data_IF_402078052834
#
_entry.id   IF_402078052834
#
_cell.length_a   1.000
_cell.length_b   1.000
_cell.length_c   1.000
_cell.angle_alpha   90.00
_cell.angle_beta   90.00
_cell.angle_gamma   90.00
#
_symmetry.space_group_name_H-M   'P 1'
#
loop_
_entity.id
_entity.type
_entity.pdbx_description
1 polymer ?
#
# COMPACT_ATOMS: atom_id res chain seq x y z
N UNK A 1 15.73 -17.13 35.56
CA UNK A 1 16.44 -15.94 35.06
C UNK A 1 15.50 -15.21 34.20
N UNK A 2 14.76 -14.00 33.98
CA UNK A 2 14.14 -13.68 32.27
C UNK A 2 15.26 -13.35 31.79
N UNK A 3 14.78 -13.98 29.99
CA UNK A 3 15.77 -13.42 29.56
C UNK A 3 15.55 -11.81 29.32
N UNK A 4 16.68 -11.16 29.64
CA UNK A 4 16.70 -9.43 29.13
C UNK A 4 17.22 -9.67 28.03
N UNK A 5 16.88 -8.47 26.76
CA UNK A 5 16.54 -8.02 25.69
C UNK A 5 18.17 -8.37 25.16
N UNK A 6 18.20 -8.52 24.07
CA UNK A 6 19.27 -9.30 23.25
C UNK A 6 19.34 -7.81 22.31
N UNK A 7 20.85 -7.75 21.92
CA UNK A 7 21.50 -7.05 20.78
C UNK A 7 22.21 -7.67 19.80
N UNK A 8 22.03 -7.94 18.66
CA UNK A 8 23.13 -8.82 17.69
C UNK A 8 23.00 -7.73 16.39
N UNK A 9 24.42 -6.79 16.81
CA UNK A 9 24.71 -6.33 15.87
C UNK A 9 25.12 -7.00 14.03
N UNK A 10 24.97 -6.85 12.94
CA UNK A 10 25.18 -7.42 12.27
C UNK A 10 26.07 -6.54 11.04
N UNK A 11 27.64 -7.28 11.01
CA UNK A 11 28.74 -6.07 9.83
C UNK A 11 28.89 -6.36 8.87
N UNK A 12 29.87 -5.93 7.97
CA UNK A 12 30.10 -6.46 6.95
C UNK A 12 30.15 -7.66 6.89
N UNK A 13 29.56 -8.22 5.24
CA UNK A 13 30.36 -9.11 4.48
C UNK A 13 29.69 -9.44 2.92
N UNK A 14 30.21 -10.18 2.33
CA UNK A 14 29.90 -10.40 0.88
C UNK A 14 28.25 -11.16 0.87
N UNK A 15 28.18 -12.26 1.67
CA UNK A 15 26.66 -12.84 1.88
C UNK A 15 26.78 -13.61 2.94
N UNK A 16 25.13 -13.05 3.93
CA UNK A 16 24.77 -13.77 5.11
C UNK A 16 23.69 -14.29 5.21
N UNK A 17 23.30 -15.22 5.74
CA UNK A 17 22.39 -15.76 6.47
C UNK A 17 22.34 -15.58 8.23
N UNK A 18 21.08 -15.19 8.80
CA UNK A 18 21.15 -15.23 10.03
C UNK A 18 19.83 -15.28 10.69
N UNK A 19 19.43 -16.38 10.81
CA UNK A 19 18.12 -17.04 11.51
C UNK A 19 17.90 -16.58 12.58
N UNK A 20 16.81 -15.43 12.88
CA UNK A 20 16.59 -14.77 14.16
C UNK A 20 15.90 -15.70 15.53
N UNK A 21 15.97 -16.00 15.91
CA UNK A 21 15.29 -17.18 17.27
C UNK A 21 14.41 -16.57 18.11
N UNK A 22 13.33 -17.23 18.61
CA UNK A 22 12.67 -16.38 19.67
C UNK A 22 13.09 -16.04 20.63
N UNK A 23 12.89 -14.51 21.24
CA UNK A 23 13.24 -13.79 22.47
C UNK A 23 11.79 -13.01 22.83
N UNK A 24 12.22 -12.16 23.74
CA UNK A 24 10.90 -11.57 24.58
C UNK A 24 10.99 -9.89 24.31
N UNK A 25 12.23 -9.76 24.00
CA UNK A 25 12.56 -8.40 23.16
C UNK A 25 13.96 -8.40 22.17
N UNK A 26 13.89 -7.83 21.02
CA UNK A 26 15.37 -8.54 20.40
C UNK A 26 15.46 -7.01 19.54
N UNK A 27 16.84 -6.45 19.38
CA UNK A 27 17.74 -4.99 18.81
C UNK A 27 18.53 -6.05 17.35
N UNK A 28 18.14 -5.80 16.25
CA UNK A 28 19.33 -6.22 15.02
C UNK A 28 19.70 -4.96 13.88
N UNK A 29 20.63 -4.38 14.62
CA UNK A 29 20.56 -3.18 13.00
C UNK A 29 21.81 -4.40 12.41
N UNK A 30 20.80 -4.01 10.86
CA UNK A 30 21.66 -4.79 9.74
C UNK A 30 22.57 -3.60 9.22
N UNK A 31 24.09 -4.10 9.01
CA UNK A 31 24.78 -2.99 8.60
C UNK A 31 25.22 -3.66 7.09
N UNK A 32 25.35 -2.14 6.29
CA UNK A 32 25.27 -2.44 4.59
C UNK A 32 26.47 -3.52 4.20
N UNK A 33 26.11 -4.55 3.32
CA UNK A 33 26.58 -5.54 2.26
C UNK A 33 25.78 -5.95 1.07
N UNK A 34 26.33 -6.93 0.35
CA UNK A 34 26.10 -7.02 -1.34
C UNK A 34 24.79 -8.21 -1.46
N UNK A 35 24.58 -9.20 -0.24
CA UNK A 35 23.58 -10.12 0.12
C UNK A 35 23.23 -10.60 1.33
N UNK A 36 22.10 -10.29 1.64
CA UNK A 36 21.47 -10.72 2.64
C UNK A 36 20.03 -11.73 2.64
N UNK A 37 20.17 -13.08 3.47
CA UNK A 37 18.91 -13.92 3.93
C UNK A 37 18.73 -13.62 5.46
N UNK A 38 17.83 -13.04 6.15
CA UNK A 38 17.24 -12.65 7.19
C UNK A 38 15.88 -12.93 8.18
N UNK A 39 15.57 -14.59 7.98
CA UNK A 39 14.34 -14.99 8.58
C UNK A 39 14.17 -14.77 9.71
N UNK A 40 13.42 -13.95 10.11
CA UNK A 40 12.72 -13.38 11.47
C UNK A 40 11.77 -14.34 12.27
N UNK A 41 11.93 -15.25 13.05
CA UNK A 41 11.11 -16.38 14.15
C UNK A 41 10.25 -15.65 15.04
N UNK A 42 9.44 -16.30 15.87
CA UNK A 42 8.25 -15.47 16.55
C UNK A 42 8.89 -15.13 18.09
N UNK A 43 8.58 -13.55 18.30
CA UNK A 43 9.05 -12.73 19.47
C UNK A 43 7.82 -12.27 19.71
N UNK A 44 7.92 -11.31 20.97
CA UNK A 44 7.06 -10.34 21.65
C UNK A 44 7.36 -9.16 20.82
N UNK A 45 8.55 -8.07 21.16
CA UNK A 45 8.60 -7.13 20.70
C UNK A 45 10.29 -7.58 20.08
N UNK A 46 10.28 -6.80 18.65
CA UNK A 46 10.78 -6.67 17.60
C UNK A 46 11.36 -5.43 17.46
N UNK A 47 12.90 -4.95 17.02
CA UNK A 47 13.19 -3.80 16.08
C UNK A 47 14.46 -3.96 15.10
N UNK A 48 14.37 -4.51 13.52
CA UNK A 48 15.15 -4.75 12.70
C UNK A 48 15.65 -3.15 11.87
N UNK A 49 16.09 -2.18 12.38
CA UNK A 49 16.51 -1.45 11.57
C UNK A 49 17.70 -1.78 10.30
N UNK A 50 17.35 -1.70 9.01
CA UNK A 50 18.24 -2.63 7.87
C UNK A 50 18.95 -1.23 7.22
N UNK A 51 20.23 -1.44 7.34
CA UNK A 51 20.99 -0.25 6.47
C UNK A 51 21.22 -0.61 5.14
N UNK A 52 21.25 0.00 3.90
CA UNK A 52 21.77 0.17 2.66
C UNK A 52 22.44 -1.24 2.09
N UNK A 53 21.50 -2.33 2.00
CA UNK A 53 22.69 -3.07 0.76
C UNK A 53 21.87 -3.16 -0.86
N UNK A 54 22.94 -4.05 -1.34
CA UNK A 54 22.54 -4.41 -2.92
C UNK A 54 21.21 -5.22 -2.81
N UNK A 55 21.05 -6.03 -2.19
CA UNK A 55 19.98 -7.50 -2.40
C UNK A 55 19.84 -7.74 -0.29
N UNK A 56 18.39 -7.76 -0.89
CA UNK A 56 18.19 -8.06 1.00
C UNK A 56 16.93 -8.88 0.93
N UNK A 57 16.81 -10.33 1.30
CA UNK A 57 15.65 -10.77 1.55
C UNK A 57 15.03 -10.90 2.97
N UNK A 58 14.34 -10.64 3.87
CA UNK A 58 13.58 -10.18 5.25
C UNK A 58 11.85 -11.36 5.37
N UNK A 59 12.03 -12.38 5.32
CA UNK A 59 10.91 -13.09 5.79
C UNK A 59 10.71 -12.78 7.06
N UNK A 60 9.60 -12.09 7.51
CA UNK A 60 9.00 -11.74 8.95
C UNK A 60 7.84 -12.64 9.23
N UNK A 61 7.90 -13.52 9.57
CA UNK A 61 7.75 -14.97 11.09
C UNK A 61 6.23 -13.81 11.36
N UNK A 62 5.42 -15.08 12.23
CA UNK A 62 4.15 -14.70 13.28
C UNK A 62 5.10 -14.22 14.44
N UNK A 63 4.24 -13.01 14.81
CA UNK A 63 4.95 -12.17 15.85
C UNK A 63 3.88 -10.89 16.60
N UNK A 64 4.43 -10.44 17.91
CA UNK A 64 3.28 -9.37 18.47
C UNK A 64 3.63 -8.20 18.29
N UNK A 65 4.41 -7.45 18.00
CA UNK A 65 4.44 -6.28 17.79
C UNK A 65 6.25 -5.36 17.21
N UNK A 66 6.01 -5.15 16.58
CA UNK A 66 7.51 -4.76 15.50
C UNK A 66 7.49 -3.63 14.76
N UNK A 67 8.62 -2.96 14.98
CA UNK A 67 9.46 -2.07 13.82
C UNK A 67 10.21 -2.42 13.49
N UNK A 68 10.28 -2.21 11.24
CA UNK A 68 11.50 -2.35 10.71
C UNK A 68 11.63 -1.50 9.93
N UNK A 69 12.09 -0.57 9.99
CA UNK A 69 12.72 0.40 9.54
C UNK A 69 13.63 -0.01 8.06
N UNK A 70 13.22 -0.27 7.29
CA UNK A 70 14.60 0.20 6.03
C UNK A 70 14.97 1.02 4.98
N UNK A 71 16.13 1.18 5.13
CA UNK A 71 17.26 2.36 4.66
C UNK A 71 17.74 1.92 3.14
N UNK A 72 17.63 2.79 2.12
CA UNK A 72 18.11 2.39 0.81
C UNK A 72 18.50 0.98 0.54
N UNK A 73 18.23 0.16 -0.16
CA UNK A 73 18.54 -0.85 -1.34
C UNK A 73 18.18 -1.07 -2.31
N UNK A 74 19.41 -1.53 -2.94
CA UNK A 74 19.10 -1.69 -4.87
C UNK A 74 17.98 -2.66 -5.06
N UNK A 75 17.84 -3.56 -4.45
CA UNK A 75 16.37 -4.52 -4.02
C UNK A 75 16.25 -5.10 -2.96
N UNK A 76 14.82 -5.16 -2.39
CA UNK A 76 13.82 -5.46 -1.06
C UNK A 76 13.05 -6.98 -1.23
N UNK A 77 13.17 -8.00 -1.07
CA UNK A 77 12.43 -8.55 -0.91
C UNK A 77 11.87 -9.04 0.69
N UNK A 78 10.56 -8.90 1.07
CA UNK A 78 10.24 -8.79 2.84
C UNK A 78 8.69 -9.33 2.57
N UNK A 79 8.46 -10.79 2.59
CA UNK A 79 7.63 -11.39 3.14
C UNK A 79 6.88 -11.08 4.55
N UNK A 80 5.84 -10.73 4.55
CA UNK A 80 5.79 -10.21 6.02
C UNK A 80 4.14 -11.33 5.87
N UNK A 81 4.50 -12.44 7.46
CA UNK A 81 3.08 -13.09 7.24
C UNK A 81 2.39 -12.93 8.67
N UNK A 82 1.51 -13.47 9.34
CA UNK A 82 0.66 -12.92 10.19
C UNK A 82 0.84 -12.42 11.63
N UNK A 83 1.38 -11.18 11.86
CA UNK A 83 1.45 -10.67 12.98
C UNK A 83 0.04 -10.08 13.71
N UNK A 84 -0.08 -9.53 15.04
CA UNK A 84 -0.81 -8.82 15.25
C UNK A 84 -0.51 -6.93 15.42
N UNK A 85 0.43 -6.38 15.24
CA UNK A 85 1.39 -5.21 14.71
C UNK A 85 2.63 -5.08 14.28
N UNK A 86 1.96 -4.45 12.95
CA UNK A 86 3.55 -4.22 12.67
C UNK A 86 4.10 -2.77 11.56
N UNK A 87 4.78 -2.18 12.13
CA UNK A 87 5.01 -0.95 10.75
C UNK A 87 6.30 -1.17 10.64
N UNK A 88 6.20 -0.88 9.43
CA UNK A 88 7.50 -1.00 8.30
C UNK A 88 7.83 0.14 7.29
N UNK A 89 8.20 1.47 7.97
CA UNK A 89 8.88 2.69 7.31
C UNK A 89 9.85 2.01 6.39
N UNK A 90 9.60 2.45 5.26
CA UNK A 90 10.01 1.61 3.90
C UNK A 90 10.90 2.80 3.04
N UNK A 91 12.44 3.49 3.41
CA UNK A 91 13.41 4.45 2.90
C UNK A 91 13.18 3.81 1.29
N UNK A 92 13.91 5.06 0.15
CA UNK A 92 14.03 4.59 -1.07
C UNK A 92 14.91 3.66 -1.40
N UNK A 93 14.33 2.66 -2.42
CA UNK A 93 14.92 1.86 -3.34
C UNK A 93 14.58 1.42 -4.72
N UNK A 94 15.72 1.15 -4.96
CA UNK A 94 15.35 0.83 -7.05
C UNK A 94 14.13 -0.30 -6.80
N UNK A 95 14.23 -1.40 -6.41
CA UNK A 95 13.32 -2.54 -6.81
C UNK A 95 12.44 -2.73 -5.12
N UNK A 96 10.92 -2.84 -5.17
CA UNK A 96 11.08 -3.41 -3.70
C UNK A 96 9.40 -4.32 -3.87
N UNK A 97 9.55 -5.52 -3.00
CA UNK A 97 8.87 -6.65 -3.27
C UNK A 97 7.81 -6.78 -1.51
N UNK A 98 7.16 -6.52 -1.43
CA UNK A 98 6.58 -6.60 -0.02
C UNK A 98 5.21 -7.51 -0.09
N UNK A 99 5.25 -9.10 -0.14
CA UNK A 99 3.53 -9.40 0.24
C UNK A 99 3.45 -9.32 1.79
N UNK A 100 2.15 -9.43 1.82
CA UNK A 100 1.57 -8.82 2.94
C UNK A 100 0.40 -9.68 3.35
N UNK A 101 0.59 -10.83 3.92
CA UNK A 101 -0.10 -12.14 4.67
C UNK A 101 -1.38 -11.37 5.44
N UNK A 102 -2.23 -12.47 6.53
CA UNK A 102 -3.18 -11.72 7.11
C UNK A 102 -2.46 -11.38 8.71
N UNK A 103 -2.58 -10.02 9.14
CA UNK A 103 -2.10 -9.23 10.20
C UNK A 103 -3.45 -8.13 10.49
N UNK A 104 -3.51 -7.97 11.87
CA UNK A 104 -4.16 -7.56 12.28
C UNK A 104 -4.43 -5.99 12.24
N UNK A 105 -3.15 -5.51 12.64
CA UNK A 105 -2.98 -3.96 12.30
C UNK A 105 -1.62 -4.12 11.76
N UNK A 106 -1.75 -2.98 10.44
CA UNK A 106 -0.26 -2.53 9.92
C UNK A 106 -0.25 -1.10 8.95
N UNK A 107 1.15 -1.28 9.56
CA UNK A 107 1.49 0.12 8.90
C UNK A 107 2.98 0.47 8.18
N UNK A 108 2.56 0.21 6.75
CA UNK A 108 3.74 0.52 5.63
C UNK A 108 4.14 1.93 5.36
N UNK A 109 4.33 2.67 5.43
CA UNK A 109 4.71 4.07 4.85
C UNK A 109 5.97 3.93 3.72
N UNK A 110 5.82 4.15 2.76
CA UNK A 110 6.81 3.77 1.76
C UNK A 110 7.23 4.81 0.66
N UNK A 111 8.09 5.64 1.77
CA UNK A 111 9.11 6.90 0.67
C UNK A 111 9.34 6.23 -0.72
N UNK A 112 10.06 7.48 -1.43
CA UNK A 112 10.16 7.26 -3.13
C UNK A 112 10.83 6.05 -3.41
N UNK A 113 11.12 5.36 -4.47
CA UNK A 113 11.10 3.95 -4.90
C UNK A 113 10.96 4.59 -6.69
N UNK A 114 12.11 3.21 -7.27
CA UNK A 114 11.95 3.24 -8.77
C UNK A 114 10.68 2.21 -8.85
N UNK A 115 10.39 1.13 -8.45
CA UNK A 115 9.28 0.03 -9.04
C UNK A 115 9.16 -0.31 -7.41
N UNK A 116 7.69 -0.74 -7.05
CA UNK A 116 6.93 -1.27 -5.80
C UNK A 116 6.12 -2.22 -6.21
N UNK A 117 6.11 -3.40 -5.36
CA UNK A 117 4.95 -4.38 -5.38
C UNK A 117 4.79 -4.50 -4.56
N UNK A 118 3.53 -4.38 -3.46
CA UNK A 118 2.76 -4.43 -2.39
C UNK A 118 1.68 -5.44 -2.98
N UNK A 119 1.38 -6.86 -2.81
CA UNK A 119 0.26 -7.65 -2.74
C UNK A 119 -0.22 -7.41 -1.50
N UNK A 120 -1.15 -7.22 -1.05
CA UNK A 120 -1.85 -7.28 0.12
C UNK A 120 -3.28 -8.32 0.53
N UNK A 121 -2.96 -9.45 1.16
CA UNK A 121 -3.68 -10.82 1.54
C UNK A 121 -5.00 -9.60 2.52
N UNK A 122 -6.07 -10.56 3.10
CA UNK A 122 -6.70 -10.12 4.12
C UNK A 122 -5.86 -9.76 5.55
N UNK A 123 -6.88 -8.63 6.14
CA UNK A 123 -6.28 -7.76 7.39
C UNK A 123 -7.48 -7.41 7.61
N UNK A 124 -7.11 -7.00 9.39
CA UNK A 124 -8.03 -6.47 9.99
C UNK A 124 -7.98 -4.81 9.41
N UNK A 125 -6.85 -4.48 9.49
CA UNK A 125 -6.74 -2.60 9.73
C UNK A 125 -5.29 -2.49 8.69
N UNK A 126 -5.52 -1.99 7.78
CA UNK A 126 -4.20 -1.35 6.82
C UNK A 126 -4.15 -0.35 6.17
N UNK A 127 -2.83 0.68 6.54
CA UNK A 127 -2.43 1.72 6.49
C UNK A 127 -1.43 1.82 5.20
N UNK A 128 -1.14 2.05 3.98
CA UNK A 128 -0.07 2.00 3.21
C UNK A 128 0.06 3.33 2.74
N UNK A 129 0.14 4.32 3.50
CA UNK A 129 0.95 5.84 2.66
C UNK A 129 1.72 5.65 1.64
N UNK A 130 1.91 5.72 0.40
CA UNK A 130 2.63 5.40 -0.63
C UNK A 130 3.30 7.10 -1.21
N UNK A 131 4.57 7.37 -0.63
CA UNK A 131 5.34 8.94 -1.30
C UNK A 131 5.76 8.65 -3.06
N UNK A 132 6.14 9.41 -3.57
CA UNK A 132 6.08 9.47 -5.23
C UNK A 132 6.92 8.56 -5.66
N UNK A 133 6.67 7.78 -6.50
CA UNK A 133 7.73 6.26 -6.95
C UNK A 133 7.27 6.68 -9.03
N UNK A 134 8.26 6.06 -9.57
CA UNK A 134 7.87 5.68 -11.05
C UNK A 134 6.65 4.93 -11.68
N UNK A 135 7.06 3.39 -10.27
CA UNK A 135 6.04 2.33 -10.76
C UNK A 135 5.45 1.72 -9.65
N UNK A 136 3.99 1.73 -9.43
CA UNK A 136 3.43 0.82 -8.20
C UNK A 136 2.32 0.48 -8.48
N UNK A 137 2.78 -1.02 -8.08
CA UNK A 137 1.40 -2.24 -7.99
C UNK A 137 0.99 -2.50 -6.72
N UNK A 138 -0.03 -2.50 -6.43
CA UNK A 138 -0.40 -2.78 -4.94
C UNK A 138 -2.12 -3.62 -5.26
N UNK A 139 -2.02 -4.63 -5.35
CA UNK A 139 -3.09 -5.83 -5.55
C UNK A 139 -3.56 -5.96 -4.26
N UNK A 140 -4.96 -5.77 -3.51
CA UNK A 140 -5.63 -5.56 -2.70
C UNK A 140 -6.61 -6.47 -2.77
N UNK A 141 -6.66 -7.70 -1.69
CA UNK A 141 -7.23 -8.86 -1.77
C UNK A 141 -8.02 -8.09 -0.23
N UNK A 142 -9.39 -9.19 -0.12
CA UNK A 142 -10.18 -8.41 0.89
C UNK A 142 -10.04 -8.39 2.38
N UNK A 143 -10.27 -6.79 3.10
CA UNK A 143 -9.56 -6.24 4.27
C UNK A 143 -10.86 -5.45 5.06
N UNK A 144 -11.31 -5.64 6.13
CA UNK A 144 -12.23 -4.58 6.82
C UNK A 144 -12.12 -3.39 7.10
N UNK A 145 -10.81 -2.75 6.89
CA UNK A 145 -10.80 -1.54 7.06
C UNK A 145 -9.25 -1.02 6.28
N UNK A 146 -8.84 -0.54 5.18
CA UNK A 146 -8.07 0.02 3.98
C UNK A 146 -8.09 1.49 4.33
N UNK A 147 -6.46 1.91 4.30
CA UNK A 147 -6.32 3.15 3.91
C UNK A 147 -5.05 3.62 3.01
N UNK A 148 -5.17 3.51 1.66
CA UNK A 148 -4.20 4.08 0.92
C UNK A 148 -3.81 5.56 0.79
N UNK A 149 -3.50 6.36 1.06
CA UNK A 149 -3.01 7.74 0.37
C UNK A 149 -1.93 7.41 -0.22
N UNK A 150 -2.34 7.78 -2.01
CA UNK A 150 -1.39 7.58 -2.63
C UNK A 150 -1.06 8.78 -3.52
N UNK A 151 0.38 9.40 -3.52
CA UNK A 151 1.28 10.76 -3.62
C UNK A 151 1.60 10.72 -4.95
N UNK A 152 2.07 11.40 -5.43
CA UNK A 152 2.24 11.54 -7.11
C UNK A 152 3.61 10.71 -7.75
N UNK A 153 2.86 9.78 -8.43
CA UNK A 153 3.53 8.49 -9.23
C UNK A 153 3.66 8.66 -10.73
N UNK A 154 4.48 8.17 -11.49
CA UNK A 154 4.05 8.31 -12.62
C UNK A 154 3.21 7.11 -13.34
N UNK A 155 2.99 5.61 -12.73
CA UNK A 155 2.30 4.64 -13.44
C UNK A 155 1.50 3.80 -12.25
N UNK A 156 0.31 3.80 -11.98
CA UNK A 156 -0.14 3.20 -10.82
C UNK A 156 -0.82 2.39 -11.14
N UNK A 157 -0.92 1.07 -10.48
CA UNK A 157 -1.84 0.22 -10.32
C UNK A 157 -2.32 -0.44 -9.31
N UNK A 158 -3.77 -0.24 -8.60
CA UNK A 158 -4.15 -0.79 -7.78
C UNK A 158 -5.89 -1.55 -7.89
N UNK A 159 -5.66 -3.00 -8.06
CA UNK A 159 -6.79 -3.44 -8.23
C UNK A 159 -7.30 -4.29 -7.05
N UNK A 160 -8.56 -3.36 -6.70
CA UNK A 160 -8.92 -3.86 -5.07
C UNK A 160 -10.42 -4.79 -4.96
N UNK A 161 -9.89 -5.58 -4.39
CA UNK A 161 -10.90 -6.93 -4.03
C UNK A 161 -11.93 -6.49 -3.00
N UNK A 162 -12.92 -7.19 -2.77
CA UNK A 162 -14.10 -6.51 -1.85
C UNK A 162 -13.67 -6.39 -0.29
N UNK A 163 -14.12 -5.00 0.24
CA UNK A 163 -13.51 -5.07 1.79
C UNK A 163 -14.79 -4.27 2.02
N UNK A 164 -14.75 -4.20 3.40
CA UNK A 164 -16.34 -3.40 4.41
C UNK A 164 -15.51 -1.86 4.10
N UNK A 165 -14.25 -1.23 4.61
CA UNK A 165 -14.30 0.30 4.55
C UNK A 165 -12.44 0.62 3.66
N UNK A 166 -12.93 1.11 2.76
CA UNK A 166 -12.05 1.51 1.75
C UNK A 166 -11.94 3.39 1.13
N UNK A 167 -10.68 3.64 1.90
CA UNK A 167 -9.76 4.90 1.02
C UNK A 167 -8.88 5.18 0.87
N UNK A 168 -9.05 5.64 -0.14
CA UNK A 168 -7.85 5.65 -1.83
C UNK A 168 -8.38 7.04 -1.55
N UNK A 169 -7.31 8.33 -1.27
CA UNK A 169 -7.35 9.64 -2.30
C UNK A 169 -6.02 9.17 -2.79
N UNK A 170 -6.47 9.85 -4.25
CA UNK A 170 -5.97 9.84 -5.16
C UNK A 170 -4.77 11.24 -6.16
N UNK A 171 -3.40 11.60 -5.43
CA UNK A 171 -2.80 12.95 -5.48
C UNK A 171 -2.44 12.52 -7.09
N UNK A 172 -1.86 14.05 -7.66
CA UNK A 172 -1.72 14.37 -9.04
C UNK A 172 -0.60 13.44 -9.20
N UNK A 173 -0.70 12.56 -10.62
CA UNK A 173 -0.37 11.73 -11.11
C UNK A 173 -0.16 11.24 -13.07
N UNK A 174 0.39 10.88 -13.74
CA UNK A 174 0.45 10.43 -14.76
C UNK A 174 -0.59 9.63 -15.65
N UNK A 175 -0.24 8.61 -14.74
CA UNK A 175 -0.97 7.06 -15.40
C UNK A 175 -2.01 6.31 -14.77
N UNK A 176 -3.07 6.07 -14.45
CA UNK A 176 -3.53 5.23 -13.39
C UNK A 176 -4.54 4.14 -14.02
N UNK A 177 -4.90 3.27 -13.43
CA UNK A 177 -5.79 2.04 -13.36
C UNK A 177 -5.76 1.77 -11.92
N UNK A 178 -7.08 2.04 -11.49
CA UNK A 178 -7.74 1.40 -9.89
C UNK A 178 -9.13 0.78 -10.59
N UNK A 179 -9.15 -0.48 -10.58
CA UNK A 179 -10.72 -1.60 -10.19
C UNK A 179 -11.32 -1.45 -9.17
N UNK A 180 -11.83 -1.38 -8.98
CA UNK A 180 -12.58 -1.48 -7.67
C UNK A 180 -13.76 -2.23 -7.69
N UNK A 181 -14.09 -3.29 -7.14
CA UNK A 181 -14.85 -4.63 -7.28
C UNK A 181 -15.40 -3.93 -5.62
N UNK A 182 -17.07 -4.77 -5.39
CA UNK A 182 -17.63 -4.51 -3.89
C UNK A 182 -17.33 -4.05 -3.31
N UNK A 183 -17.76 -2.69 -2.40
CA UNK A 183 -17.37 -2.36 -0.65
C UNK A 183 -18.74 -2.22 -0.65
N UNK A 184 -18.62 -2.38 0.84
CA UNK A 184 -19.87 -1.67 1.32
C UNK A 184 -19.50 -0.04 1.74
N UNK A 185 -18.56 0.55 2.20
CA UNK A 185 -17.96 1.91 1.99
C UNK A 185 -17.15 2.04 1.28
N UNK A 186 -17.17 3.08 0.30
CA UNK A 186 -15.94 3.34 -1.00
C UNK A 186 -15.78 4.93 -0.77
N UNK A 187 -14.56 5.54 -0.10
CA UNK A 187 -14.08 6.95 -0.58
C UNK A 187 -12.85 7.28 -1.71
N UNK A 188 -12.70 7.91 -2.57
CA UNK A 188 -11.65 8.15 -3.23
C UNK A 188 -12.15 9.40 -4.00
N UNK A 189 -11.22 10.69 -3.22
CA UNK A 189 -10.84 11.50 -3.26
C UNK A 189 -10.04 11.54 -4.91
N UNK A 190 -10.35 12.23 -5.90
CA UNK A 190 -9.12 12.38 -6.98
C UNK A 190 -8.85 13.79 -7.07
N UNK A 191 -7.77 13.84 -7.20
CA UNK A 191 -7.13 15.37 -7.32
C UNK A 191 -6.60 15.34 -8.71
N UNK A 192 -5.86 16.61 -9.20
CA UNK A 192 -5.56 16.71 -10.94
C UNK A 192 -4.21 15.57 -11.57
N UNK A 193 -5.06 14.77 -12.14
CA UNK A 193 -4.08 13.96 -13.01
C UNK A 193 -4.23 14.19 -14.25
N UNK A 194 -3.53 13.56 -15.62
CA UNK A 194 -3.10 13.58 -16.90
C UNK A 194 -4.46 12.51 -17.35
N UNK A 195 -4.02 11.03 -17.05
CA UNK A 195 -5.20 9.69 -17.38
C UNK A 195 -5.14 9.52 -16.13
N UNK A 196 -6.28 8.81 -15.63
CA UNK A 196 -6.92 8.43 -15.06
C UNK A 196 -7.92 7.10 -15.16
N UNK A 197 -8.16 6.04 -14.95
CA UNK A 197 -9.15 5.12 -14.78
C UNK A 197 -9.87 4.70 -13.59
N UNK A 198 -10.77 4.27 -13.31
CA UNK A 198 -11.12 3.54 -12.07
C UNK A 198 -12.44 3.37 -12.45
N UNK A 199 -13.21 1.79 -13.05
CA UNK A 199 -13.66 1.35 -12.96
C UNK A 199 -14.23 0.88 -11.32
N UNK A 200 -16.03 0.86 -11.24
CA UNK A 200 -16.10 1.01 -9.75
C UNK A 200 -17.61 -0.41 -10.16
N UNK A 201 -17.37 -1.26 -9.13
CA UNK A 201 -18.14 -2.69 -9.47
C UNK A 201 -19.02 -1.97 -8.26
N UNK A 202 -20.58 -2.23 -8.13
CA UNK A 202 -21.27 -2.32 -6.92
C UNK A 202 -20.68 -2.39 -5.66
N UNK A 203 -21.43 -1.15 -4.72
CA UNK A 203 -21.14 -0.88 -3.49
C UNK A 203 -22.25 -0.47 -2.70
N UNK A 204 -22.25 -0.67 -1.72
CA UNK A 204 -23.08 0.19 -0.83
C UNK A 204 -23.39 1.58 -0.69
N UNK A 205 -22.16 2.22 -0.07
CA UNK A 205 -22.01 3.89 -0.21
C UNK A 205 -20.83 3.90 -1.02
N UNK A 206 -20.84 5.00 -2.24
CA UNK A 206 -19.76 5.48 -2.84
C UNK A 206 -19.55 7.22 -2.39
N UNK A 207 -18.61 7.88 -2.33
CA UNK A 207 -18.26 8.47 -2.97
C UNK A 207 -16.77 8.99 -3.05
N UNK A 208 -16.66 9.81 -4.34
CA UNK A 208 -15.88 10.22 -5.34
C UNK A 208 -15.65 11.59 -5.55
N UNK A 209 -15.06 12.32 -4.52
CA UNK A 209 -14.80 14.09 -5.11
C UNK A 209 -14.14 14.10 -6.17
N UNK A 210 -14.39 14.19 -6.87
CA UNK A 210 -13.43 14.63 -8.13
C UNK A 210 -12.65 16.71 -8.68
N UNK A 211 -11.68 16.48 -8.58
CA UNK A 211 -11.46 17.83 -9.10
C UNK A 211 -10.56 17.75 -10.93
N UNK A 212 -10.04 19.00 -11.14
CA UNK A 212 -9.99 19.20 -12.60
C UNK A 212 -8.91 18.05 -13.09
N UNK A 213 -8.75 17.51 -14.00
CA UNK A 213 -8.22 16.17 -14.40
C UNK A 213 -8.26 16.27 -16.08
N UNK A 214 -6.81 15.86 -16.76
CA UNK A 214 -7.14 16.13 -18.05
C UNK A 214 -7.67 15.03 -19.20
N UNK A 215 -7.92 13.91 -18.33
CA UNK A 215 -8.29 12.49 -19.14
C UNK A 215 -9.07 12.18 -17.76
N UNK A 216 -10.52 11.60 -17.99
CA UNK A 216 -11.02 11.12 -16.85
C UNK A 216 -12.01 9.84 -17.66
N UNK A 217 -11.88 8.57 -16.59
CA UNK A 217 -12.83 7.44 -17.18
C UNK A 217 -12.97 6.59 -16.16
N UNK A 218 -14.35 7.12 -15.57
CA UNK A 218 -14.92 6.19 -14.50
C UNK A 218 -16.21 5.51 -14.68
N UNK A 219 -16.29 4.51 -15.30
CA UNK A 219 -17.61 3.61 -15.32
C UNK A 219 -17.88 2.87 -13.95
N UNK A 220 -19.43 3.45 -13.26
CA UNK A 220 -20.01 3.22 -12.36
C UNK A 220 -21.23 2.36 -12.50
N UNK A 221 -20.89 0.70 -12.08
CA UNK A 221 -22.09 0.37 -11.98
C UNK A 221 -23.28 0.97 -10.49
N UNK A 222 -24.59 0.43 -10.67
CA UNK A 222 -25.44 0.29 -9.69
C UNK A 222 -25.05 0.44 -8.64
N UNK A 223 -24.83 1.13 -7.27
CA UNK A 223 -25.30 1.31 -5.87
C UNK A 223 -26.23 1.91 -5.32
N UNK A 224 -26.03 1.98 -4.00
CA UNK A 224 -27.46 2.07 -2.86
C UNK A 224 -26.95 3.36 -3.06
N UNK A 225 -25.97 4.19 -2.83
CA UNK A 225 -25.80 5.87 -2.51
C UNK A 225 -24.30 6.05 -3.06
N UNK A 226 -24.56 7.17 -3.49
CA UNK A 226 -23.87 7.52 -4.79
C UNK A 226 -23.86 9.29 -4.70
N UNK A 227 -21.92 9.82 -4.11
CA UNK A 227 -21.88 11.24 -4.28
C UNK A 227 -20.42 11.18 -5.23
N UNK A 228 -20.82 11.62 -6.65
CA UNK A 228 -19.57 12.06 -7.33
C UNK A 228 -19.61 13.56 -7.25
N UNK A 229 -19.09 14.84 -7.02
CA UNK A 229 -18.91 15.84 -7.38
C UNK A 229 -18.18 16.25 -8.03
N UNK A 230 -18.03 16.83 -9.38
CA UNK A 230 -17.00 16.95 -10.18
C UNK A 230 -16.69 18.62 -10.50
N UNK A 231 -15.44 19.47 -10.25
CA UNK A 231 -15.66 20.26 -10.32
C UNK A 231 -14.48 20.47 -11.80
N UNK A 232 -14.47 22.11 -12.81
CA UNK A 232 -14.32 21.80 -13.83
C UNK A 232 -13.58 20.91 -14.97
N UNK A 233 -13.55 20.11 -15.80
CA UNK A 233 -12.24 19.53 -16.22
C UNK A 233 -12.31 19.55 -17.78
N UNK A 234 -11.45 19.46 -18.04
CA UNK A 234 -10.96 19.18 -19.78
C UNK A 234 -12.10 17.94 -20.64
N UNK A 235 -11.31 16.99 -20.08
CA UNK A 235 -12.38 16.04 -20.66
C UNK A 235 -12.73 14.92 -19.84
N UNK A 236 -13.99 14.44 -19.62
CA UNK A 236 -14.67 13.28 -18.70
C UNK A 236 -15.32 12.58 -19.70
N UNK A 237 -15.28 11.50 -18.91
CA UNK A 237 -16.53 10.02 -19.53
C UNK A 237 -17.01 9.80 -17.81
N UNK A 238 -18.20 9.46 -18.07
CA UNK A 238 -18.40 8.66 -16.92
C UNK A 238 -19.94 8.51 -17.10
N UNK A 239 -20.13 6.96 -16.61
CA UNK A 239 -21.41 6.23 -17.04
C UNK A 239 -21.53 5.60 -16.18
N UNK A 240 -22.79 5.99 -15.31
CA UNK A 240 -23.66 5.49 -14.17
C UNK A 240 -24.95 4.98 -14.46
N UNK A 241 -25.42 3.82 -14.76
CA UNK A 241 -26.31 3.24 -14.17
C UNK A 241 -27.23 3.26 -12.83
N UNK A 242 -28.21 4.09 -12.91
CA UNK A 242 -29.05 4.57 -12.07
C UNK A 242 -29.07 5.59 -10.54
N UNK A 243 -29.59 5.95 -10.23
CA UNK A 243 -30.15 7.64 -9.60
C UNK A 243 -28.84 8.22 -8.77
N UNK A 244 -28.48 9.30 -9.60
CA UNK A 244 -27.11 10.13 -9.38
C UNK A 244 -27.97 11.49 -8.82
N UNK A 245 -27.63 11.74 -7.59
CA UNK A 245 -27.37 13.35 -7.25
C UNK A 245 -25.89 13.96 -7.74
N UNK A 246 -25.92 13.92 -8.87
CA UNK A 246 -24.71 15.04 -9.34
C UNK A 246 -24.91 16.25 -9.25
N UNK A 247 -23.79 17.08 -8.26
CA UNK A 247 -24.19 18.47 -8.48
C UNK A 247 -22.59 18.73 -9.77
N UNK A 248 -23.35 19.59 -10.60
CA UNK A 248 -22.05 19.30 -12.11
C UNK A 248 -22.04 20.82 -12.40
N UNK A 249 -21.11 21.43 -13.19
CA UNK A 249 -20.60 22.66 -13.54
C UNK A 249 -19.83 22.01 -14.90
N UNK A 250 -20.02 20.92 -15.63
CA UNK A 250 -19.42 20.88 -16.57
C UNK A 250 -20.21 19.76 -17.87
N UNK A 251 -20.17 19.69 -19.10
CA UNK A 251 -20.09 19.22 -20.27
C UNK A 251 -20.04 17.43 -19.53
N UNK A 252 -20.94 16.66 -19.61
CA UNK A 252 -20.92 15.20 -18.98
C UNK A 252 -21.88 14.47 -20.51
N UNK A 253 -21.28 13.77 -20.52
CA UNK A 253 -21.81 12.56 -21.40
C UNK A 253 -22.12 11.27 -20.94
N UNK A 254 -23.79 11.45 -20.45
CA UNK A 254 -24.33 10.29 -19.22
C UNK A 254 -25.11 9.53 -20.59
N UNK A 255 -24.59 8.34 -20.78
CA UNK A 255 -24.75 6.99 -21.56
C UNK A 255 -25.77 5.96 -20.45
#
# INVERSE_FOLDING_TARGET
YPNTGLNIPVYPNTALNIPVYPNTALNIPVYPNTAHNIPVYPNTALNIPVYPNTALNIPVYPNTAHNIPVYPNTALNMPVYPNTALNIPVYPNTALNIPVYPNSALNIPVYPNTALNIPVYPNSALNIPVYPNSALNIPVYPNSALNIPVYPNTALNIPVYPNTALNIPVYPNTAHNIPVYPNTVLNIPVYPNTALNIPVYPNTALNIPVYPNTALNIPVYPNTALNIPVYPNSAVYMAAHTVVYMETHADIIVI
#
